data_IF_043773981891
#
_entry.id   IF_043773981891
#
_cell.length_a   1.000
_cell.length_b   1.000
_cell.length_c   1.000
_cell.angle_alpha   90.00
_cell.angle_beta   90.00
_cell.angle_gamma   90.00
#
_symmetry.space_group_name_H-M   'P 1'
#
loop_
_entity.id
_entity.type
_entity.pdbx_description
1 polymer ?
#
# COMPACT_ATOMS: atom_id res chain seq x y z
N UNK A 1 -9.17 -8.66 37.12
CA UNK A 1 -8.82 -7.71 38.25
C UNK A 1 -8.23 -6.64 37.87
N UNK A 2 -8.53 -5.63 37.57
CA UNK A 2 -8.23 -4.31 36.77
C UNK A 2 -6.02 -4.92 37.52
N UNK A 3 -5.63 -3.50 36.34
CA UNK A 3 -4.28 -3.59 36.28
C UNK A 3 -3.36 -2.59 36.95
N UNK A 4 -2.46 -2.73 37.69
CA UNK A 4 -2.13 -1.62 38.72
C UNK A 4 -2.23 -0.75 38.60
N UNK A 5 -1.69 0.00 36.94
CA UNK A 5 -1.82 1.19 36.80
C UNK A 5 -3.61 1.85 37.03
N UNK A 6 -4.40 0.60 36.46
CA UNK A 6 -5.62 1.52 36.74
C UNK A 6 -6.28 1.03 37.99
N UNK A 7 -5.92 0.42 38.54
CA UNK A 7 -6.39 0.52 39.92
C UNK A 7 -5.63 1.89 41.13
N UNK A 8 -4.66 2.57 40.47
CA UNK A 8 -3.73 4.11 40.80
C UNK A 8 -4.92 5.16 40.60
N UNK A 9 -5.44 4.94 39.08
CA UNK A 9 -5.97 5.81 38.43
C UNK A 9 -7.46 6.26 38.50
N UNK A 10 -7.94 5.25 39.19
CA UNK A 10 -9.64 4.88 39.78
C UNK A 10 -10.52 4.91 38.51
N UNK A 11 -9.80 4.26 37.16
CA UNK A 11 -9.89 3.84 36.26
C UNK A 11 -10.85 2.45 35.87
N UNK A 12 -12.01 1.94 35.00
CA UNK A 12 -12.32 0.93 34.88
C UNK A 12 -11.46 0.56 33.36
N UNK A 13 -10.73 -0.70 34.06
CA UNK A 13 -10.07 -1.42 33.50
C UNK A 13 -10.34 -2.21 32.77
N UNK A 14 -10.79 -1.74 31.36
CA UNK A 14 -11.69 -2.72 29.84
C UNK A 14 -11.03 -3.14 29.47
N UNK A 15 -10.69 -4.49 28.91
CA UNK A 15 -9.68 -4.78 27.89
C UNK A 15 -10.61 -4.82 26.73
N UNK A 16 -10.00 -4.02 25.59
CA UNK A 16 -10.79 -3.61 24.10
C UNK A 16 -10.07 -4.45 23.32
N UNK A 17 -9.88 -5.35 22.79
CA UNK A 17 -9.25 -6.04 21.32
C UNK A 17 -8.31 -4.74 20.51
N UNK A 18 -9.57 -3.84 20.72
CA UNK A 18 -9.27 -2.73 19.02
C UNK A 18 -8.07 -1.61 19.92
N UNK A 19 -7.99 -1.34 20.96
CA UNK A 19 -7.27 -0.53 21.39
C UNK A 19 -6.18 -1.03 22.27
N UNK A 20 -5.51 -2.42 22.55
CA UNK A 20 -4.78 -2.59 22.57
C UNK A 20 -3.04 -2.41 21.75
N UNK A 21 -2.76 -1.28 21.62
CA UNK A 21 -1.63 -0.51 21.02
C UNK A 21 0.08 -1.81 21.57
N UNK A 22 -0.26 -2.42 21.96
CA UNK A 22 0.89 -3.46 22.34
C UNK A 22 1.20 -4.76 20.95
N UNK A 23 0.21 -4.76 20.39
CA UNK A 23 0.08 -5.34 18.92
C UNK A 23 0.88 -4.70 18.22
N UNK A 24 0.40 -3.49 17.80
CA UNK A 24 0.92 -2.40 16.81
C UNK A 24 2.43 -1.98 17.63
N UNK A 25 2.58 -2.04 18.86
CA UNK A 25 4.37 -1.24 18.88
C UNK A 25 5.21 -2.50 18.63
N UNK A 26 4.68 -4.05 18.72
CA UNK A 26 5.35 -5.04 18.38
C UNK A 26 6.05 -5.19 16.74
N UNK A 27 4.44 -5.14 16.14
CA UNK A 27 4.89 -5.34 14.56
C UNK A 27 5.74 -3.86 14.08
N UNK A 28 5.74 -2.93 14.55
CA UNK A 28 6.19 -1.46 14.40
C UNK A 28 7.73 -1.80 14.78
N UNK A 29 8.04 -2.31 15.77
CA UNK A 29 9.57 -2.94 16.39
C UNK A 29 10.15 -4.08 15.65
N UNK A 30 9.28 -4.50 15.36
CA UNK A 30 9.99 -5.52 14.38
C UNK A 30 10.47 -5.09 12.96
N UNK A 31 9.28 -4.04 12.41
CA UNK A 31 9.55 -3.13 10.67
C UNK A 31 10.91 -2.57 10.84
N UNK A 32 10.89 -1.66 12.07
CA UNK A 32 12.30 -0.75 12.55
C UNK A 32 13.15 -1.57 12.48
N UNK A 33 13.00 -2.72 13.15
CA UNK A 33 14.41 -3.59 13.31
C UNK A 33 14.56 -4.15 11.71
N UNK A 34 14.24 -4.41 11.14
CA UNK A 34 13.79 -5.17 9.75
C UNK A 34 14.54 -3.84 8.66
N UNK A 35 14.03 -2.63 8.80
CA UNK A 35 14.50 -1.71 8.06
C UNK A 35 16.13 -1.70 8.60
N UNK A 36 16.33 -1.54 9.83
CA UNK A 36 17.78 -0.99 10.25
C UNK A 36 18.68 -2.56 9.80
N UNK A 37 18.20 -3.40 9.57
CA UNK A 37 19.32 -4.75 8.96
C UNK A 37 19.11 -4.38 7.57
N UNK A 38 18.00 -3.93 6.41
CA UNK A 38 17.93 -3.79 5.77
C UNK A 38 19.26 -2.40 5.19
N UNK A 39 19.18 -1.44 5.92
CA UNK A 39 20.33 -0.33 5.56
C UNK A 39 21.25 -1.12 6.14
N UNK A 40 21.91 -1.75 6.73
CA UNK A 40 23.22 -2.55 7.39
C UNK A 40 23.68 -3.33 5.94
N UNK A 41 22.72 -4.00 5.39
CA UNK A 41 23.34 -4.72 4.26
C UNK A 41 23.64 -3.73 3.24
N UNK A 42 22.42 -3.09 2.89
CA UNK A 42 23.43 -2.24 1.47
C UNK A 42 24.32 -1.55 1.80
N UNK A 43 24.59 -1.01 3.31
CA UNK A 43 25.91 -0.47 3.62
C UNK A 43 27.36 -1.23 3.53
N UNK A 44 27.09 -2.23 4.11
CA UNK A 44 27.88 -3.68 3.97
C UNK A 44 28.55 -3.92 2.28
N UNK A 45 27.12 -4.05 1.67
CA UNK A 45 27.60 -4.23 -0.05
C UNK A 45 28.08 -2.77 -0.48
N UNK A 46 28.32 -1.82 -0.61
CA UNK A 46 28.82 -0.34 -0.81
C UNK A 46 30.02 -0.56 0.01
N UNK A 47 30.05 -1.08 1.60
CA UNK A 47 31.57 -1.06 1.67
C UNK A 47 32.32 -2.24 1.03
N UNK A 48 31.83 -3.40 0.91
CA UNK A 48 32.52 -4.12 -0.23
C UNK A 48 33.15 -3.82 -1.32
N UNK A 49 32.11 -2.92 -1.94
CA UNK A 49 32.35 -2.79 -3.31
C UNK A 49 33.71 -1.46 -3.47
N UNK A 50 33.84 -0.66 -2.44
CA UNK A 50 34.39 0.54 -2.55
C UNK A 50 35.44 0.62 -1.23
N UNK A 51 35.63 0.03 -0.67
CA UNK A 51 37.02 -0.23 0.13
C UNK A 51 38.32 -1.09 -0.76
N UNK A 52 39.61 -0.53 -0.05
CA UNK A 52 40.49 -1.47 -0.25
C UNK A 52 40.74 -2.58 0.15
N UNK A 53 41.66 -3.72 -0.75
CA UNK A 53 41.74 -4.91 -0.47
C UNK A 53 42.42 -5.41 1.24
N UNK A 54 42.87 -4.52 2.08
CA UNK A 54 43.07 -4.78 3.35
C UNK A 54 42.36 -4.25 4.27
N UNK A 55 40.77 -3.16 3.91
CA UNK A 55 39.95 -3.18 4.93
C UNK A 55 38.78 -4.30 4.40
N UNK A 56 38.63 -4.65 3.14
CA UNK A 56 37.73 -5.87 2.58
C UNK A 56 38.04 -6.88 3.38
N UNK A 57 39.70 -7.20 3.58
CA UNK A 57 40.07 -8.87 3.90
C UNK A 57 39.94 -9.24 5.74
N UNK A 58 40.27 -7.81 6.18
CA UNK A 58 39.13 -7.59 7.52
C UNK A 58 38.08 -7.91 7.74
N UNK A 59 36.90 -7.35 6.83
CA UNK A 59 35.72 -7.44 7.22
C UNK A 59 35.40 -8.67 6.80
N UNK A 60 35.68 -9.51 5.39
CA UNK A 60 35.71 -10.48 5.21
C UNK A 60 35.87 -11.69 6.14
N UNK A 61 37.13 -11.60 6.80
CA UNK A 61 37.48 -12.17 8.14
C UNK A 61 36.47 -12.25 9.60
N UNK A 62 36.00 -11.07 9.38
CA UNK A 62 34.96 -10.89 10.11
C UNK A 62 33.34 -11.42 9.90
N UNK A 63 33.07 -11.77 8.91
CA UNK A 63 32.02 -11.79 8.28
C UNK A 63 32.14 -13.59 8.37
N UNK A 64 33.32 -14.60 8.06
CA UNK A 64 33.61 -16.08 8.35
C UNK A 64 34.04 -16.10 9.79
N UNK A 65 33.58 -15.57 10.56
CA UNK A 65 34.18 -15.79 11.98
C UNK A 65 32.93 -16.07 12.73
N UNK A 66 31.66 -15.90 11.46
CA UNK A 66 30.51 -15.36 12.13
C UNK A 66 29.35 -14.68 13.42
N UNK A 67 30.17 -13.50 13.21
CA UNK A 67 30.08 -12.30 14.09
C UNK A 67 28.85 -12.13 13.93
N UNK A 68 28.14 -11.03 14.93
CA UNK A 68 27.04 -11.34 15.57
C UNK A 68 26.53 -9.77 14.52
N UNK A 69 25.25 -9.41 14.12
CA UNK A 69 25.32 -8.24 13.20
C UNK A 69 25.32 -6.74 13.83
N UNK A 70 25.32 -6.94 15.25
CA UNK A 70 25.74 -5.59 16.03
C UNK A 70 27.20 -5.67 15.91
N UNK A 71 28.48 -6.30 16.28
CA UNK A 71 29.59 -6.45 15.98
C UNK A 71 29.84 -6.55 14.53
N UNK A 72 29.28 -6.28 13.51
CA UNK A 72 29.37 -5.98 12.29
C UNK A 72 28.72 -4.38 12.18
N UNK A 73 28.05 -4.14 12.70
CA UNK A 73 27.65 -2.63 12.75
C UNK A 73 28.55 -2.05 13.85
N UNK A 74 28.81 -1.90 15.13
CA UNK A 74 30.22 -1.08 14.99
C UNK A 74 31.05 -1.40 14.48
N UNK A 75 31.80 -2.34 13.67
CA UNK A 75 33.07 -2.58 12.68
C UNK A 75 32.67 -1.40 11.95
N UNK A 76 31.89 -1.58 10.60
CA UNK A 76 31.65 -0.48 9.70
C UNK A 76 31.00 1.13 10.53
N UNK A 77 30.66 0.91 11.18
CA UNK A 77 30.66 2.66 11.79
C UNK A 77 31.90 3.19 12.36
N UNK A 78 32.46 2.26 13.28
CA UNK A 78 34.02 2.80 13.72
C UNK A 78 35.30 2.78 12.71
N UNK A 79 35.30 1.82 11.29
CA UNK A 79 36.04 2.13 9.93
C UNK A 79 35.83 3.14 9.08
N UNK A 80 34.46 3.83 9.10
CA UNK A 80 34.11 4.18 8.22
C UNK A 80 33.85 5.87 8.88
N UNK A 81 33.56 6.23 10.02
CA UNK A 81 33.59 7.67 10.78
C UNK A 81 35.06 8.33 10.32
N UNK A 82 35.81 9.01 9.39
CA UNK A 82 36.80 9.75 9.05
C UNK A 82 35.80 10.80 9.77
N UNK A 83 36.17 12.05 10.28
CA UNK A 83 35.12 13.04 10.25
C UNK A 83 35.02 13.90 8.79
N UNK A 84 33.93 13.54 8.34
CA UNK A 84 33.64 14.32 6.87
C UNK A 84 33.99 15.80 6.86
N UNK A 85 34.20 16.36 5.55
CA UNK A 85 34.40 17.89 5.83
C UNK A 85 33.02 18.23 6.26
N UNK A 86 32.71 19.25 6.53
CA UNK A 86 31.65 19.98 6.92
C UNK A 86 30.77 20.72 5.63
N UNK A 87 31.64 20.55 4.31
CA UNK A 87 30.65 20.32 3.32
C UNK A 87 30.03 19.34 2.64
N UNK A 88 30.58 18.02 2.72
CA UNK A 88 30.11 16.56 2.66
C UNK A 88 28.59 16.20 3.68
N UNK A 89 28.41 16.84 4.93
CA UNK A 89 27.65 16.63 5.63
C UNK A 89 26.64 17.56 5.36
N UNK A 90 26.51 18.81 4.49
CA UNK A 90 25.88 19.69 4.52
C UNK A 90 25.55 19.17 3.39
N UNK A 91 26.20 18.38 1.93
CA UNK A 91 25.56 17.71 0.81
C UNK A 91 24.86 16.53 1.03
N UNK A 92 25.22 16.10 2.11
CA UNK A 92 23.88 14.73 2.70
C UNK A 92 23.19 15.28 3.51
N UNK A 93 22.91 16.43 4.00
CA UNK A 93 21.84 16.95 4.25
C UNK A 93 20.60 17.63 3.35
N UNK A 94 21.80 18.18 2.60
CA UNK A 94 20.57 18.27 1.18
C UNK A 94 19.98 17.36 0.53
N UNK A 95 20.86 16.46 0.40
CA UNK A 95 20.50 15.56 -0.27
C UNK A 95 19.25 14.54 0.15
N UNK A 96 19.29 14.63 1.79
CA UNK A 96 18.25 13.64 2.39
C UNK A 96 16.64 14.82 2.24
N UNK A 97 17.28 16.40 2.45
CA UNK A 97 15.71 17.06 2.46
C UNK A 97 15.56 16.79 1.07
N UNK A 98 16.35 16.77 -0.11
CA UNK A 98 15.39 16.68 -1.37
C UNK A 98 15.24 15.30 -1.71
N UNK A 99 15.69 14.30 -1.25
CA UNK A 99 15.05 12.94 -1.04
C UNK A 99 13.67 12.77 -0.25
N UNK A 100 13.34 13.62 0.81
CA UNK A 100 12.04 14.04 1.87
C UNK A 100 11.26 14.40 0.70
N UNK A 101 11.60 15.93 -0.19
CA UNK A 101 10.90 16.27 -0.64
C UNK A 101 10.28 15.59 -2.05
N UNK A 102 11.11 15.02 -2.53
CA UNK A 102 11.19 14.14 -3.33
C UNK A 102 10.31 12.42 -3.39
N UNK A 103 10.23 12.20 -1.91
CA UNK A 103 9.31 11.23 -1.53
C UNK A 103 7.96 11.83 -2.08
N UNK A 104 7.82 13.47 -1.65
CA UNK A 104 6.66 13.83 -1.53
C UNK A 104 6.01 14.06 -2.77
N UNK A 105 7.01 14.57 -4.06
CA UNK A 105 6.60 14.88 -5.52
C UNK A 105 6.80 13.52 -6.32
N UNK A 106 7.80 12.09 -6.11
CA UNK A 106 7.70 11.58 -6.68
C UNK A 106 6.94 9.84 -6.60
N UNK A 107 5.53 10.37 -5.81
CA UNK A 107 4.72 8.76 -5.59
C UNK A 107 4.33 8.25 -7.05
N UNK A 108 4.59 9.20 -8.14
CA UNK A 108 4.23 8.15 -9.27
C UNK A 108 5.60 7.50 -10.03
N UNK A 109 6.28 7.23 -9.67
CA UNK A 109 7.59 6.43 -10.43
C UNK A 109 8.28 4.81 -9.10
N UNK A 110 7.18 4.12 -9.66
CA UNK A 110 8.05 2.56 -9.41
C UNK A 110 7.96 1.57 -8.12
N UNK A 111 7.18 2.20 -7.23
CA UNK A 111 7.12 0.94 -6.16
C UNK A 111 6.73 -0.14 -6.70
N UNK A 112 7.95 -0.69 -5.31
CA UNK A 112 8.40 -1.92 -5.80
C UNK A 112 6.96 -3.13 -5.62
N UNK A 113 6.07 -2.78 -4.86
CA UNK A 113 4.96 -3.00 -4.32
C UNK A 113 3.85 -3.64 -5.75
N UNK A 114 3.95 -2.46 -6.51
CA UNK A 114 3.06 -2.26 -7.81
C UNK A 114 4.13 -2.90 -9.27
N UNK A 115 5.03 -3.17 -9.14
CA UNK A 115 5.89 -4.03 -9.85
C UNK A 115 5.34 -5.56 -9.33
N UNK A 116 5.18 -5.97 -8.63
CA UNK A 116 4.92 -7.28 -8.14
C UNK A 116 3.18 -7.84 -8.63
N UNK A 117 2.67 -6.59 -7.89
CA UNK A 117 1.20 -6.44 -8.47
C UNK A 117 0.51 -6.59 -9.92
N UNK A 118 0.71 -8.17 -10.26
CA UNK A 118 0.29 -8.62 -11.33
C UNK A 118 -1.33 -8.71 -11.21
N UNK A 119 -2.47 -7.83 -12.18
CA UNK A 119 -3.98 -7.93 -12.24
C UNK A 119 -4.26 -9.07 -12.67
N UNK A 120 -4.94 -9.76 -12.21
CA UNK A 120 -5.75 -11.22 -12.82
C UNK A 120 -6.51 -10.63 -13.61
N UNK A 121 -7.12 -9.70 -14.13
CA UNK A 121 -8.22 -9.39 -14.88
C UNK A 121 -7.95 -7.89 -15.40
N UNK A 122 -7.12 -7.76 -16.62
CA UNK A 122 -6.85 -6.41 -17.27
C UNK A 122 -7.87 -5.99 -18.20
N UNK A 123 -8.52 -4.28 -17.33
CA UNK A 123 -9.60 -3.93 -17.88
C UNK A 123 -9.46 -2.71 -18.05
N UNK A 124 -10.31 -2.08 -18.97
CA UNK A 124 -9.99 -0.24 -19.41
C UNK A 124 -10.84 0.24 -18.26
N UNK A 125 -10.27 1.73 -18.09
CA UNK A 125 -10.99 2.66 -17.01
C UNK A 125 -11.61 3.26 -17.82
N UNK A 126 -11.67 3.80 -19.33
CA UNK A 126 -12.65 4.35 -19.84
C UNK A 126 -13.09 2.83 -20.67
N UNK A 127 -14.54 3.33 -20.96
CA UNK A 127 -15.78 4.62 -20.67
C UNK A 127 -16.46 4.59 -19.45
N UNK A 128 -16.33 3.24 -18.48
CA UNK A 128 -16.79 3.01 -17.25
C UNK A 128 -16.70 4.10 -16.26
N UNK A 129 -15.22 5.03 -16.22
CA UNK A 129 -15.41 5.55 -14.77
C UNK A 129 -14.67 7.14 -15.44
N UNK A 130 -15.16 8.20 -14.75
CA UNK A 130 -14.21 9.66 -15.12
C UNK A 130 -13.32 10.16 -14.09
N UNK A 131 -13.43 8.93 -12.79
CA UNK A 131 -12.42 9.33 -11.04
C UNK A 131 -10.81 9.43 -11.74
N UNK A 132 -10.84 8.48 -12.74
CA UNK A 132 -8.92 7.66 -13.50
C UNK A 132 -8.95 7.17 -14.55
N UNK A 133 -7.88 7.72 -15.84
CA UNK A 133 -7.67 7.00 -17.33
C UNK A 133 -6.94 6.00 -16.83
N UNK A 134 -6.47 5.29 -15.86
CA UNK A 134 -5.52 4.26 -15.58
C UNK A 134 -5.62 3.20 -15.15
N UNK A 135 -5.38 2.40 -16.46
CA UNK A 135 -6.47 1.14 -16.86
C UNK A 135 -5.51 -0.09 -15.66
N UNK A 136 -4.50 0.25 -15.63
CA UNK A 136 -3.82 -0.51 -14.27
C UNK A 136 -4.05 -0.49 -13.21
N UNK A 137 -4.93 0.81 -12.57
CA UNK A 137 -5.40 0.77 -11.33
C UNK A 137 -6.55 0.40 -11.14
N UNK A 138 -7.51 0.55 -12.37
CA UNK A 138 -8.78 0.26 -12.67
C UNK A 138 -8.73 -1.14 -12.32
N UNK A 139 -7.84 -1.98 -13.37
CA UNK A 139 -7.60 -3.62 -13.44
C UNK A 139 -7.08 -4.00 -11.94
N UNK A 140 -6.16 -3.44 -10.90
CA UNK A 140 -6.21 -3.52 -9.86
C UNK A 140 -6.87 -4.04 -9.19
N UNK A 141 -7.63 -2.86 -8.81
CA UNK A 141 -8.84 -3.03 -7.82
C UNK A 141 -10.19 -4.10 -8.37
N UNK A 142 -10.07 -3.96 -9.77
CA UNK A 142 -11.65 -5.45 -10.04
C UNK A 142 -10.78 -6.62 -9.59
N UNK A 143 -9.24 -6.64 -9.49
CA UNK A 143 -8.58 -7.95 -9.22
C UNK A 143 -8.63 -8.22 -8.00
N UNK A 144 -9.02 -7.34 -6.88
CA UNK A 144 -9.27 -7.32 -5.79
C UNK A 144 -10.35 -7.75 -5.29
N UNK A 145 -11.28 -6.79 -5.95
CA UNK A 145 -12.70 -7.37 -5.63
C UNK A 145 -13.19 -9.02 -5.97
N UNK A 146 -12.62 -8.91 -6.99
CA UNK A 146 -12.85 -10.64 -7.42
C UNK A 146 -12.14 -11.79 -6.56
N UNK A 147 -11.41 -11.30 -5.94
CA UNK A 147 -10.45 -11.85 -5.15
C UNK A 147 -10.79 -12.22 -2.92
N UNK A 148 -11.37 -10.62 -2.71
CA UNK A 148 -11.27 -10.61 -1.32
C UNK A 148 -12.98 -10.43 -1.13
N UNK A 149 -14.10 -9.86 -2.27
CA UNK A 149 -15.20 -9.95 -2.06
C UNK A 149 -16.36 -10.63 -2.39
N UNK A 150 -15.68 -10.75 -3.39
CA UNK A 150 -16.61 -11.60 -4.57
C UNK A 150 -16.87 -13.22 -4.10
N UNK A 151 -15.59 -13.91 -3.57
CA UNK A 151 -16.64 -15.42 -3.04
C UNK A 151 -17.14 -15.65 -1.78
N UNK A 152 -17.21 -14.57 -0.91
CA UNK A 152 -18.13 -14.17 -0.08
C UNK A 152 -19.73 -14.17 -0.46
N UNK A 153 -19.29 -12.98 -1.63
CA UNK A 153 -21.14 -12.79 -2.14
C UNK A 153 -21.17 -12.74 -3.85
N UNK A 154 -21.37 -13.87 -4.24
CA UNK A 154 -21.02 -14.13 -5.90
C UNK A 154 -22.55 -13.63 -6.65
N UNK A 155 -22.75 -12.50 -6.34
CA UNK A 155 -24.27 -11.99 -7.16
C UNK A 155 -24.24 -11.61 -8.44
N UNK A 156 -22.88 -11.66 -9.19
CA UNK A 156 -22.28 -11.83 -10.48
C UNK A 156 -21.62 -12.62 -10.97
N UNK A 157 -21.91 -13.01 -12.54
CA UNK A 157 -21.07 -14.17 -13.08
C UNK A 157 -19.89 -13.11 -13.28
N UNK A 158 -18.60 -13.36 -12.36
CA UNK A 158 -17.31 -12.87 -13.04
C UNK A 158 -17.40 -12.22 -14.41
N UNK A 159 -17.04 -13.72 -15.20
CA UNK A 159 -16.29 -14.20 -16.71
C UNK A 159 -16.92 -13.14 -17.69
N UNK A 160 -18.50 -13.43 -17.41
CA UNK A 160 -19.45 -12.54 -18.01
C UNK A 160 -19.28 -11.17 -17.82
N UNK A 161 -19.70 -10.35 -16.83
CA UNK A 161 -18.87 -9.34 -16.70
C UNK A 161 -17.50 -8.27 -16.65
N UNK A 162 -16.96 -9.17 -16.56
CA UNK A 162 -15.05 -9.20 -17.27
C UNK A 162 -15.40 -8.86 -18.94
N UNK A 163 -15.82 -9.84 -19.91
CA UNK A 163 -16.16 -9.40 -21.23
C UNK A 163 -16.75 -8.55 -21.47
N UNK A 164 -17.52 -8.17 -21.01
CA UNK A 164 -18.52 -6.76 -20.92
C UNK A 164 -17.85 -5.36 -20.39
N UNK A 165 -17.10 -5.31 -19.62
CA UNK A 165 -16.49 -4.30 -19.76
C UNK A 165 -14.69 -4.36 -20.46
N UNK A 166 -14.66 -5.34 -20.95
CA UNK A 166 -13.60 -5.12 -21.65
C UNK A 166 -13.98 -4.89 -23.30
N UNK A 167 -15.91 -5.22 -23.39
CA UNK A 167 -16.53 -4.72 -24.80
C UNK A 167 -16.37 -3.40 -25.05
N UNK A 168 -16.12 -2.22 -23.48
CA UNK A 168 -16.70 -1.12 -23.23
C UNK A 168 -17.68 -0.59 -24.15
N UNK A 169 -19.03 -1.28 -24.10
CA UNK A 169 -20.30 -1.33 -24.44
C UNK A 169 -21.12 -1.05 -23.51
N UNK A 170 -21.14 0.71 -22.97
CA UNK A 170 -21.61 1.26 -22.02
C UNK A 170 -23.20 0.62 -21.60
N UNK A 171 -23.78 0.57 -22.51
CA UNK A 171 -24.97 -0.24 -22.78
C UNK A 171 -25.39 -1.52 -22.51
N UNK A 172 -24.70 -1.99 -22.16
CA UNK A 172 -24.46 -3.66 -22.07
C UNK A 172 -25.36 -4.18 -20.83
N UNK A 173 -25.58 -5.22 -20.51
CA UNK A 173 -26.87 -5.57 -19.80
C UNK A 173 -25.72 -6.06 -18.86
N UNK A 174 -24.93 -6.82 -18.51
CA UNK A 174 -23.62 -7.02 -17.01
C UNK A 174 -22.62 -6.09 -17.00
N UNK A 175 -22.71 -5.32 -17.74
CA UNK A 175 -21.83 -3.86 -17.11
C UNK A 175 -22.21 -2.96 -17.60
N UNK A 176 -21.84 -1.79 -16.50
CA UNK A 176 -22.73 -0.34 -16.55
C UNK A 176 -21.60 0.36 -15.66
N UNK A 177 -21.46 1.86 -16.11
CA UNK A 177 -20.58 2.39 -15.66
C UNK A 177 -20.95 2.63 -14.21
N UNK A 178 -22.20 2.61 -13.76
CA UNK A 178 -22.32 2.04 -12.26
C UNK A 178 -21.88 1.45 -11.42
N UNK A 179 -22.17 0.33 -12.16
CA UNK A 179 -21.84 -1.29 -11.76
C UNK A 179 -20.53 -1.24 -11.70
N UNK A 180 -20.03 -0.70 -12.34
CA UNK A 180 -18.38 -0.24 -12.15
C UNK A 180 -17.16 0.14 -11.19
N UNK A 181 -18.50 1.64 -11.15
CA UNK A 181 -17.34 2.24 -9.97
C UNK A 181 -17.88 2.08 -8.92
N UNK A 182 -19.38 1.08 -8.70
CA UNK A 182 -19.68 0.63 -7.42
C UNK A 182 -18.00 -0.65 -6.91
N UNK A 183 -18.34 -1.02 -8.03
CA UNK A 183 -16.87 -2.45 -7.86
C UNK A 183 -15.67 -2.17 -7.13
N UNK A 184 -15.38 -0.75 -8.21
CA UNK A 184 -13.86 -0.37 -7.56
C UNK A 184 -14.38 0.72 -6.38
N UNK A 185 -14.81 1.08 -5.92
CA UNK A 185 -15.49 1.27 -4.72
C UNK A 185 -15.07 0.42 -3.59
N UNK A 186 -15.70 -0.75 -3.53
CA UNK A 186 -15.74 -2.10 -3.05
C UNK A 186 -13.90 -2.31 -3.16
N UNK A 187 -13.53 -2.11 -3.99
CA UNK A 187 -12.21 -2.85 -4.36
C UNK A 187 -11.07 -1.92 -3.41
N UNK A 188 -11.55 -0.83 -3.49
CA UNK A 188 -10.18 -0.06 -2.78
C UNK A 188 -9.53 -0.19 -1.68
N UNK A 189 -10.58 -0.35 -0.29
CA UNK A 189 -9.98 -0.61 1.09
C UNK A 189 -8.79 -2.34 1.15
N UNK A 190 -9.00 -2.91 -0.06
CA UNK A 190 -8.14 -4.39 0.13
C UNK A 190 -6.47 -3.91 -1.06
N UNK A 191 -6.48 -1.99 -1.36
CA UNK A 191 -5.32 -1.71 -2.15
C UNK A 191 -4.86 -0.77 -0.67
N UNK A 192 -3.30 -1.15 -1.47
CA UNK A 192 -2.39 -0.22 -0.76
C UNK A 192 -1.89 0.91 -1.46
N UNK A 193 -2.87 0.73 -2.46
CA UNK A 193 -2.25 2.33 -3.23
C UNK A 193 -3.05 3.81 -3.16
N UNK A 194 -1.65 4.52 -2.87
CA UNK A 194 -2.11 6.64 -2.58
C UNK A 194 -3.77 6.24 -3.18
N UNK A 195 -3.66 6.18 -4.65
CA UNK A 195 -4.52 6.55 -5.17
C UNK A 195 -6.54 5.68 -5.12
N UNK A 196 -6.12 4.82 -4.22
CA UNK A 196 -7.27 3.99 -3.83
C UNK A 196 -8.11 5.14 -2.58
N UNK A 197 -7.78 6.23 -2.05
CA UNK A 197 -7.86 6.84 -0.93
C UNK A 197 -7.76 8.21 -1.30
N UNK A 198 -9.09 8.98 -1.07
CA UNK A 198 -9.00 10.61 -1.26
C UNK A 198 -8.15 11.45 -0.39
N UNK A 199 -7.50 10.84 0.67
CA UNK A 199 -6.91 11.42 1.77
C UNK A 199 -5.76 9.94 2.31
N UNK A 200 -4.69 9.89 1.63
CA UNK A 200 -3.24 8.28 1.75
C UNK A 200 -3.42 8.32 3.30
N UNK A 201 -3.58 9.19 4.09
CA UNK A 201 -3.71 9.21 5.95
C UNK A 201 -4.97 8.49 6.61
N UNK A 202 -5.61 8.90 5.74
CA UNK A 202 -7.30 8.23 6.50
C UNK A 202 -7.82 7.25 5.66
N UNK A 203 -7.74 6.18 6.21
CA UNK A 203 -8.09 4.76 5.72
C UNK A 203 -9.85 4.27 5.99
N UNK A 204 -10.31 5.59 6.17
CA UNK A 204 -11.77 5.50 6.16
C UNK A 204 -12.23 6.27 4.75
N UNK A 205 -11.32 6.93 3.73
CA UNK A 205 -11.23 7.33 2.71
C UNK A 205 -11.17 6.72 1.65
N UNK A 206 -10.70 4.82 1.97
CA UNK A 206 -10.80 4.36 0.62
C UNK A 206 -12.29 4.13 -0.36
N UNK A 207 -11.94 4.37 -1.61
CA UNK A 207 -12.70 4.74 -2.39
C UNK A 207 -14.14 5.07 -2.19
N UNK A 208 -14.06 6.53 -1.71
CA UNK A 208 -14.88 7.74 -1.64
C UNK A 208 -14.77 8.20 -3.03
N UNK A 209 -14.19 8.43 -3.73
CA UNK A 209 -14.51 8.89 -5.13
C UNK A 209 -15.09 8.01 -6.05
N UNK A 210 -14.94 6.88 -5.53
CA UNK A 210 -15.48 5.64 -7.21
C UNK A 210 -16.97 5.82 -6.57
N UNK A 211 -16.98 5.73 -5.17
CA UNK A 211 -18.54 5.62 -4.58
C UNK A 211 -19.55 6.62 -5.22
N UNK A 212 -18.59 8.13 -4.72
CA UNK A 212 -19.44 9.41 -5.35
C UNK A 212 -19.78 9.09 -7.19
N UNK A 213 -18.69 8.73 -7.42
CA UNK A 213 -18.90 8.50 -8.97
C UNK A 213 -20.21 7.63 -9.19
N UNK A 214 -20.13 6.54 -8.42
CA UNK A 214 -21.40 5.42 -8.80
C UNK A 214 -22.46 6.18 -8.46
N UNK A 215 -22.92 7.19 -7.42
CA UNK A 215 -23.92 7.50 -7.05
C UNK A 215 -24.43 8.81 -8.21
N UNK A 216 -23.82 9.66 -8.75
CA UNK A 216 -23.71 10.27 -9.83
C UNK A 216 -24.64 9.08 -11.56
N UNK A 217 -23.56 8.54 -11.45
CA UNK A 217 -24.13 7.48 -12.32
C UNK A 217 -25.00 6.94 -12.56
N UNK A 218 -25.93 6.64 -11.33
CA UNK A 218 -27.28 6.27 -10.19
C UNK A 218 -28.20 7.06 -11.05
N UNK A 219 -28.01 8.28 -10.73
CA UNK A 219 -28.72 9.54 -10.60
C UNK A 219 -29.13 10.11 -12.20
N UNK A 220 -27.99 9.36 -12.90
CA UNK A 220 -28.05 9.96 -14.36
C UNK A 220 -29.16 8.64 -14.95
N UNK A 221 -29.53 7.13 -14.45
CA UNK A 221 -30.39 6.28 -14.91
C UNK A 221 -31.75 6.73 -15.04
N UNK A 222 -32.30 7.67 -14.64
CA UNK A 222 -33.53 8.22 -14.61
C UNK A 222 -34.51 6.92 -14.48
N UNK A 223 -34.22 6.27 -13.49
CA UNK A 223 -35.54 5.30 -13.08
C UNK A 223 -35.61 3.74 -14.42
N UNK A 224 -34.54 3.86 -14.96
CA UNK A 224 -34.33 2.68 -15.28
C UNK A 224 -33.62 1.66 -14.67
N UNK A 225 -34.02 0.65 -14.18
CA UNK A 225 -33.48 -0.48 -13.56
C UNK A 225 -32.83 -1.48 -14.56
N UNK A 226 -31.82 -1.71 -14.51
CA UNK A 226 -31.12 -2.77 -15.58
C UNK A 226 -30.95 -3.86 -14.45
N UNK A 227 -30.01 -5.29 -15.17
CA UNK A 227 -29.39 -6.17 -13.61
C UNK A 227 -28.34 -5.52 -13.24
N UNK A 228 -27.37 -4.95 -13.89
CA UNK A 228 -26.40 -4.40 -13.82
C UNK A 228 -26.46 -3.15 -12.20
N UNK A 229 -27.54 -2.43 -12.18
CA UNK A 229 -28.06 -1.26 -11.84
C UNK A 229 -28.70 -2.23 -10.11
N UNK A 230 -29.02 -3.57 -10.18
CA UNK A 230 -29.22 -4.14 -9.01
C UNK A 230 -27.70 -4.84 -8.28
N UNK A 231 -27.24 -4.99 -9.05
CA UNK A 231 -26.06 -5.87 -8.36
C UNK A 231 -25.06 -4.81 -8.25
N UNK A 232 -24.94 -3.33 -8.34
CA UNK A 232 -24.29 -2.46 -7.95
C UNK A 232 -25.01 -1.81 -6.71
N UNK A 233 -26.38 -1.53 -6.57
CA UNK A 233 -27.10 -1.75 -5.22
C UNK A 233 -26.74 -2.53 -4.31
N UNK A 234 -26.26 -3.52 -4.52
CA UNK A 234 -26.19 -5.02 -3.64
C UNK A 234 -24.59 -4.54 -2.98
N UNK A 235 -23.69 -3.96 -3.92
CA UNK A 235 -22.36 -4.07 -3.62
C UNK A 235 -22.22 -2.74 -2.72
N UNK A 236 -23.20 -1.65 -3.01
CA UNK A 236 -23.14 -0.75 -2.14
C UNK A 236 -23.64 -0.53 -1.17
N UNK A 237 -24.42 -1.84 -0.81
CA UNK A 237 -25.52 -1.93 0.18
C UNK A 237 -24.42 -2.08 1.70
N UNK A 238 -23.20 -3.07 1.22
CA UNK A 238 -22.40 -3.50 1.89
C UNK A 238 -21.08 -2.19 2.69
N UNK A 239 -21.19 -1.39 1.91
CA UNK A 239 -20.22 -0.10 2.23
C UNK A 239 -20.25 0.73 3.15
#
# INVERSE_FOLDING_TARGET
MPCGNCCRTQADCVIDEHSDNRRRSTLKRKLDSLEDDRELLIRLVETLRDSGDTRISALLNLIRSNASLTELKSYINEQLCRPQSPELAKAHDEISRLHEATSQTCRSVLDVKRLCDQPVFRVPAKPWTTVTDDDGLVSHLISLYFTWYHPCFPWMDRDIFIRDMKGGNVKSQFCSPFLVNAILAAGCPYSDYAEAYTDPDDSGTAGVHFYNEAKKCLEMEEGHMSIATVQGLEVLSMW
#
